data_IF_843073638712
#
_entry.id   IF_843073638712
#
_cell.length_a   1.000
_cell.length_b   1.000
_cell.length_c   1.000
_cell.angle_alpha   90.00
_cell.angle_beta   90.00
_cell.angle_gamma   90.00
#
_symmetry.space_group_name_H-M   'P 1'
#
loop_
_entity.id
_entity.type
_entity.pdbx_description
1 polymer ?
#
# COMPACT_ATOMS: atom_id res chain seq x y z
N UNK A 1 28.99 -18.85 -2.09
CA UNK A 1 28.38 -20.76 -3.14
C UNK A 1 27.10 -20.20 -2.56
N UNK A 2 26.37 -20.29 -1.13
CA UNK A 2 25.20 -20.58 -0.77
C UNK A 2 23.81 -19.29 -1.81
N UNK A 3 24.73 -18.05 -2.04
CA UNK A 3 23.61 -17.52 -2.91
C UNK A 3 24.29 -17.74 -4.67
N UNK A 4 25.13 -18.44 -4.63
CA UNK A 4 24.52 -18.89 -6.07
C UNK A 4 24.08 -20.29 -6.33
N UNK A 5 23.65 -20.82 -5.36
CA UNK A 5 22.88 -22.60 -5.50
C UNK A 5 21.61 -21.38 -5.41
N UNK A 6 21.00 -20.45 -4.76
CA UNK A 6 19.77 -19.74 -4.23
C UNK A 6 19.79 -19.22 -5.95
N UNK A 7 20.21 -18.31 -6.23
CA UNK A 7 20.32 -17.93 -7.60
C UNK A 7 20.46 -18.65 -9.15
N UNK A 8 21.12 -19.80 -8.88
CA UNK A 8 20.46 -21.08 -9.96
C UNK A 8 19.42 -21.82 -9.95
N UNK A 9 18.77 -21.90 -8.72
CA UNK A 9 17.32 -22.88 -8.06
C UNK A 9 16.35 -21.59 -8.78
N UNK A 10 16.50 -20.03 -8.65
CA UNK A 10 15.84 -18.91 -9.15
C UNK A 10 15.97 -19.04 -10.49
N UNK A 11 16.95 -19.06 -11.18
CA UNK A 11 17.25 -19.11 -12.54
C UNK A 11 16.37 -20.63 -13.04
N UNK A 12 16.48 -21.39 -12.62
CA UNK A 12 15.56 -23.17 -13.25
C UNK A 12 14.24 -22.94 -12.90
N UNK A 13 13.91 -22.00 -11.29
CA UNK A 13 12.49 -21.99 -11.77
C UNK A 13 12.02 -20.50 -12.33
N UNK A 14 12.47 -19.89 -12.63
CA UNK A 14 12.24 -18.67 -13.89
C UNK A 14 12.13 -19.25 -15.20
N UNK A 15 13.06 -20.32 -15.46
CA UNK A 15 13.17 -20.68 -17.15
C UNK A 15 11.98 -21.81 -17.68
N UNK A 16 11.26 -22.56 -16.29
CA UNK A 16 10.39 -23.10 -16.39
C UNK A 16 8.92 -22.69 -16.29
N UNK A 17 8.92 -22.26 -15.84
CA UNK A 17 7.81 -21.01 -16.11
C UNK A 17 7.38 -19.84 -17.29
N UNK A 18 8.82 -19.48 -17.84
CA UNK A 18 8.49 -18.84 -19.21
C UNK A 18 8.94 -19.72 -20.01
N UNK A 19 9.35 -20.83 -20.01
CA UNK A 19 9.24 -22.08 -21.21
C UNK A 19 7.45 -22.35 -21.41
N UNK A 20 7.20 -22.63 -20.38
CA UNK A 20 4.90 -23.14 -20.39
C UNK A 20 4.07 -21.64 -20.90
N UNK A 21 4.73 -20.56 -20.44
CA UNK A 21 3.85 -19.46 -20.94
C UNK A 21 3.45 -19.22 -22.71
N UNK A 22 4.52 -19.96 -23.27
CA UNK A 22 4.82 -19.46 -24.68
C UNK A 22 3.90 -20.83 -25.12
N UNK A 23 3.81 -21.92 -24.55
CA UNK A 23 2.64 -23.01 -24.60
C UNK A 23 1.41 -22.59 -25.14
N UNK A 24 1.12 -21.40 -24.12
CA UNK A 24 -0.51 -21.50 -23.76
C UNK A 24 -0.60 -19.90 -24.78
N UNK A 25 0.15 -19.45 -25.75
CA UNK A 25 -0.09 -18.72 -26.93
C UNK A 25 -0.61 -19.39 -28.24
N UNK A 26 -0.32 -20.38 -27.83
CA UNK A 26 -0.45 -21.17 -29.23
C UNK A 26 -1.99 -22.04 -29.34
N UNK A 27 -3.00 -21.91 -28.39
CA UNK A 27 -4.25 -22.58 -28.19
C UNK A 27 -5.38 -21.54 -28.45
N UNK A 28 -6.07 -21.70 -29.76
CA UNK A 28 -7.23 -20.79 -29.84
C UNK A 28 -8.53 -20.98 -28.78
N UNK A 29 -8.45 -19.50 -28.39
CA UNK A 29 -9.77 -19.62 -27.57
C UNK A 29 -10.96 -20.44 -27.98
N UNK A 30 -11.97 -21.30 -27.57
CA UNK A 30 -12.84 -21.59 -27.60
C UNK A 30 -14.41 -20.80 -27.12
N UNK A 31 -15.16 -20.21 -27.47
CA UNK A 31 -16.27 -19.36 -27.20
C UNK A 31 -17.41 -18.99 -26.25
N UNK A 32 -16.71 -18.85 -25.02
CA UNK A 32 -17.76 -18.72 -24.14
C UNK A 32 -18.86 -17.60 -24.53
N UNK A 33 -20.20 -18.15 -24.67
CA UNK A 33 -21.23 -17.47 -24.62
C UNK A 33 -21.16 -16.84 -23.32
N UNK A 34 -21.06 -15.89 -22.88
CA UNK A 34 -22.13 -14.67 -21.88
C UNK A 34 -22.14 -13.71 -22.37
N UNK A 35 -23.57 -13.37 -22.15
CA UNK A 35 -24.90 -12.59 -22.40
C UNK A 35 -24.38 -11.49 -21.32
N UNK A 36 -23.57 -10.90 -21.33
CA UNK A 36 -23.11 -9.43 -21.25
C UNK A 36 -23.56 -8.30 -21.78
N UNK A 37 -24.70 -7.70 -21.36
CA UNK A 37 -25.26 -6.50 -22.16
C UNK A 37 -24.17 -5.59 -22.22
N UNK A 38 -23.71 -5.16 -23.60
CA UNK A 38 -22.11 -4.75 -24.13
C UNK A 38 -22.85 -3.09 -24.35
N UNK A 39 -23.05 -2.29 -23.53
CA UNK A 39 -23.24 -0.90 -23.15
C UNK A 39 -21.82 -0.30 -23.63
N UNK A 40 -21.52 -0.27 -25.09
CA UNK A 40 -20.54 0.65 -25.90
C UNK A 40 -20.19 1.27 -26.33
N UNK A 41 -20.25 2.45 -25.52
CA UNK A 41 -19.98 4.04 -25.61
C UNK A 41 -18.36 4.26 -25.28
N UNK A 42 -17.52 3.89 -26.42
CA UNK A 42 -15.73 4.17 -26.80
C UNK A 42 -15.61 5.44 -26.12
N UNK A 43 -15.38 6.68 -25.23
CA UNK A 43 -15.30 7.70 -25.21
C UNK A 43 -14.09 7.74 -25.92
N UNK A 44 -13.29 8.51 -26.44
CA UNK A 44 -11.98 8.68 -27.00
C UNK A 44 -11.58 9.93 -25.80
N UNK A 45 -10.07 9.15 -25.58
CA UNK A 45 -9.35 9.63 -24.59
C UNK A 45 -8.51 10.86 -24.90
N UNK A 46 -9.30 12.20 -24.55
CA UNK A 46 -9.42 13.46 -25.73
C UNK A 46 -8.15 14.21 -24.89
N UNK A 47 -7.42 13.55 -24.26
CA UNK A 47 -6.26 13.68 -23.57
C UNK A 47 -4.95 13.42 -24.60
N UNK A 48 -4.88 13.05 -24.94
CA UNK A 48 -3.96 11.87 -26.35
C UNK A 48 -3.98 12.62 -27.59
N UNK A 49 -5.51 13.83 -27.51
CA UNK A 49 -5.62 14.32 -29.19
C UNK A 49 -4.54 15.50 -29.18
N UNK A 50 -4.31 15.36 -30.65
CA UNK A 50 -3.30 16.36 -31.15
C UNK A 50 -3.91 17.82 -30.96
N UNK A 51 -3.35 19.39 -31.17
CA UNK A 51 -3.75 20.42 -31.20
C UNK A 51 -5.02 20.60 -32.56
N UNK A 52 -5.07 20.44 -33.29
CA UNK A 52 -5.51 20.34 -34.75
C UNK A 52 -7.05 19.46 -34.23
N UNK A 53 -6.74 18.25 -33.84
CA UNK A 53 -7.88 17.24 -33.90
C UNK A 53 -8.77 17.22 -32.82
N UNK A 54 -8.16 18.32 -31.55
CA UNK A 54 -8.51 19.22 -30.50
C UNK A 54 -9.83 20.73 -31.09
N UNK A 55 -9.23 21.60 -31.85
CA UNK A 55 -9.97 22.23 -32.39
C UNK A 55 -11.16 21.88 -33.38
N UNK A 56 -10.68 20.55 -34.55
CA UNK A 56 -11.75 20.43 -35.40
C UNK A 56 -13.12 19.45 -34.46
N UNK A 57 -13.16 19.34 -33.22
CA UNK A 57 -13.88 18.95 -32.25
C UNK A 57 -14.79 19.90 -31.43
N UNK A 58 -13.82 20.96 -31.19
CA UNK A 58 -14.59 22.23 -31.17
C UNK A 58 -15.30 23.05 -31.72
N UNK A 59 -15.01 22.92 -33.08
CA UNK A 59 -15.22 23.34 -34.20
C UNK A 59 -16.75 22.62 -33.89
N UNK A 60 -16.77 21.45 -34.41
CA UNK A 60 -18.25 20.67 -34.13
C UNK A 60 -19.39 20.37 -33.15
N UNK A 61 -18.69 21.49 -32.00
CA UNK A 61 -19.46 21.49 -30.86
C UNK A 61 -19.78 22.97 -31.11
N UNK A 62 -19.72 23.68 -31.64
CA UNK A 62 -19.45 25.39 -31.48
C UNK A 62 -18.94 26.13 -30.78
N UNK A 63 -17.91 25.88 -30.06
CA UNK A 63 -16.99 25.76 -29.11
C UNK A 63 -16.06 27.05 -29.27
N UNK A 64 -15.21 27.62 -28.73
CA UNK A 64 -14.02 28.65 -28.95
C UNK A 64 -13.10 27.95 -29.19
N UNK A 65 -12.35 28.16 -30.49
CA UNK A 65 -11.35 26.86 -30.40
C UNK A 65 -9.54 27.76 -30.52
N UNK A 66 -9.99 28.67 -29.70
CA UNK A 66 -8.06 29.43 -29.42
C UNK A 66 -7.83 29.15 -27.61
N UNK A 67 -6.58 29.51 -27.66
CA UNK A 67 -5.65 28.90 -26.49
C UNK A 67 -5.09 27.32 -26.38
N UNK A 68 -4.12 27.63 -25.88
CA UNK A 68 -3.13 26.32 -25.69
C UNK A 68 -4.24 24.92 -25.81
N UNK A 69 -3.34 23.67 -25.64
CA UNK A 69 -3.70 22.61 -25.88
C UNK A 69 -4.62 21.89 -25.19
N UNK A 70 -3.99 22.55 -23.19
CA UNK A 70 -4.61 22.22 -21.96
C UNK A 70 -6.21 23.14 -22.02
N UNK A 71 -6.17 24.36 -22.67
CA UNK A 71 -7.45 25.12 -22.58
C UNK A 71 -8.66 24.27 -23.33
N UNK A 72 -8.26 23.51 -24.63
CA UNK A 72 -9.05 23.31 -25.47
C UNK A 72 -9.37 21.71 -24.76
N UNK A 73 -8.39 21.12 -24.26
CA UNK A 73 -8.88 19.90 -23.59
C UNK A 73 -9.96 19.99 -22.59
N UNK A 74 -9.68 21.08 -21.57
CA UNK A 74 -10.68 21.36 -20.53
C UNK A 74 -11.87 21.77 -21.02
N UNK A 75 -12.12 22.53 -22.36
CA UNK A 75 -13.50 22.73 -23.10
C UNK A 75 -14.24 21.32 -23.10
N UNK A 76 -13.71 20.33 -23.99
CA UNK A 76 -14.08 19.03 -24.26
C UNK A 76 -14.51 18.51 -23.16
N UNK A 77 -13.98 18.70 -22.16
CA UNK A 77 -14.20 17.64 -21.15
C UNK A 77 -14.54 18.08 -19.80
N UNK A 78 -15.57 19.68 -19.47
CA UNK A 78 -15.83 20.11 -18.02
C UNK A 78 -14.98 19.33 -17.07
N UNK A 79 -15.65 18.27 -17.08
CA UNK A 79 -16.14 16.84 -16.18
C UNK A 79 -14.39 16.97 -15.68
N UNK A 80 -13.23 16.73 -16.11
CA UNK A 80 -11.77 16.68 -15.72
C UNK A 80 -11.33 17.86 -14.64
N UNK A 81 -12.63 18.98 -14.37
CA UNK A 81 -12.24 19.53 -13.75
C UNK A 81 -11.77 19.35 -11.85
N UNK A 82 -13.45 18.12 -11.74
CA UNK A 82 -13.40 18.15 -10.53
C UNK A 82 -12.10 17.16 -9.37
N UNK A 83 -11.42 16.44 -10.83
CA UNK A 83 -9.95 16.26 -10.29
C UNK A 83 -8.93 16.89 -9.86
N UNK A 84 -9.04 18.13 -10.13
CA UNK A 84 -7.77 19.14 -10.35
C UNK A 84 -7.90 20.64 -9.26
N UNK A 85 -8.95 20.91 -9.34
CA UNK A 85 -9.20 22.13 -8.25
C UNK A 85 -9.23 22.37 -7.00
N UNK A 86 -8.70 22.02 -6.45
CA UNK A 86 -8.43 22.50 -4.82
C UNK A 86 -6.95 23.32 -4.41
N UNK A 87 -7.00 24.34 -5.12
CA UNK A 87 -5.86 25.50 -4.75
C UNK A 87 -6.75 27.10 -4.94
N UNK A 88 -6.57 27.31 -3.42
CA UNK A 88 -7.31 28.48 -3.24
C UNK A 88 -6.72 30.17 -3.63
N UNK A 89 -7.54 30.65 -4.04
CA UNK A 89 -7.09 32.22 -4.35
C UNK A 89 -6.36 33.26 -3.60
N UNK A 90 -5.58 33.98 -4.12
CA UNK A 90 -4.48 34.67 -3.25
C UNK A 90 -5.73 36.31 -3.23
N UNK A 91 -4.93 37.01 -2.07
CA UNK A 91 -5.97 37.94 -1.35
C UNK A 91 -5.66 39.48 -2.28
N UNK A 92 -6.31 39.73 -2.75
CA UNK A 92 -6.57 41.36 -3.55
C UNK A 92 -5.99 42.28 -2.15
N UNK A 93 -5.59 43.55 -2.12
CA UNK A 93 -4.41 44.34 -1.74
C UNK A 93 -6.05 45.59 -1.20
N UNK A 94 -6.55 45.71 -0.22
CA UNK A 94 -7.07 46.74 0.52
C UNK A 94 -6.19 47.43 1.13
N UNK A 95 -6.56 48.65 1.29
CA UNK A 95 -5.82 50.10 2.02
C UNK A 95 -6.54 50.02 3.23
N UNK A 96 -6.63 51.43 3.77
CA UNK A 96 -7.34 51.77 5.22
C UNK A 96 -7.55 50.96 6.37
N UNK A 97 -7.12 51.21 7.65
CA UNK A 97 -6.88 52.63 8.44
C UNK A 97 -6.59 52.11 9.71
N UNK A 98 -5.78 53.02 10.49
CA UNK A 98 -5.38 53.01 11.82
C UNK A 98 -6.70 52.67 12.89
N UNK A 99 -6.79 51.89 14.01
CA UNK A 99 -7.62 52.18 15.48
C UNK A 99 -6.87 52.13 16.25
N UNK A 100 -6.17 51.99 17.22
CA UNK A 100 -5.89 52.17 18.83
C UNK A 100 -6.60 51.42 19.57
N UNK A 101 -6.44 50.18 20.29
CA UNK A 101 -6.66 49.65 21.23
C UNK A 101 -5.66 49.00 22.58
N UNK A 102 -5.25 49.30 23.33
CA UNK A 102 -3.89 48.88 24.08
C UNK A 102 -5.04 48.10 25.04
N UNK A 103 -4.53 46.81 25.61
CA UNK A 103 -4.56 46.38 27.08
C UNK A 103 -3.96 45.21 27.05
N UNK A 104 -3.67 44.27 27.16
CA UNK A 104 -2.50 44.65 28.92
C UNK A 104 -1.30 43.59 28.95
N UNK A 105 -0.49 44.10 30.26
CA UNK A 105 0.99 42.83 30.38
C UNK A 105 0.71 42.04 31.08
N UNK A 106 0.47 41.00 30.78
CA UNK A 106 0.56 39.74 31.92
C UNK A 106 2.06 39.48 32.04
N UNK A 107 3.04 39.66 32.60
CA UNK A 107 4.14 39.32 33.28
C UNK A 107 3.84 37.56 33.70
N UNK A 108 5.24 36.41 32.55
CA UNK A 108 5.80 35.51 33.50
C UNK A 108 7.29 35.73 32.93
N UNK A 109 8.00 35.35 33.56
CA UNK A 109 9.58 35.53 34.03
C UNK A 109 9.85 34.27 32.98
N UNK A 110 11.05 34.20 32.36
CA UNK A 110 11.99 35.08 32.63
C UNK A 110 13.23 33.56 32.64
N UNK A 111 13.65 32.92 31.26
CA UNK A 111 14.90 32.81 31.57
C UNK A 111 15.57 32.69 30.03
N UNK A 112 15.96 33.86 29.59
CA UNK A 112 16.28 34.40 28.10
C UNK A 112 17.86 33.45 28.45
N UNK A 113 18.04 32.32 28.05
CA UNK A 113 19.61 31.55 27.29
C UNK A 113 19.65 32.37 25.76
N UNK A 114 20.29 33.53 25.89
CA UNK A 114 21.15 33.69 25.51
C UNK A 114 22.40 32.98 24.88
N UNK A 115 22.53 32.74 23.74
CA UNK A 115 23.79 31.88 23.46
C UNK A 115 23.83 30.60 23.14
N UNK A 116 22.79 29.79 23.04
CA UNK A 116 22.89 28.43 22.40
C UNK A 116 21.90 28.53 21.07
N UNK A 117 22.96 27.43 20.24
CA UNK A 117 22.66 27.20 18.75
C UNK A 117 21.61 26.73 18.77
N UNK A 118 20.92 26.84 17.39
CA UNK A 118 19.07 26.34 17.50
C UNK A 118 19.55 25.33 17.16
N UNK A 119 18.17 24.58 17.86
CA UNK A 119 17.92 23.18 17.26
C UNK A 119 17.59 22.26 16.15
N UNK A 120 18.23 21.80 15.23
CA UNK A 120 17.84 21.56 13.88
C UNK A 120 17.09 20.25 14.08
N UNK A 121 15.91 19.88 13.20
CA UNK A 121 15.18 18.78 13.16
C UNK A 121 14.84 18.25 11.75
N UNK A 122 15.45 17.06 11.52
CA UNK A 122 15.09 16.36 9.77
C UNK A 122 13.96 15.56 10.07
N UNK A 123 12.90 16.00 9.21
CA UNK A 123 11.47 14.97 9.16
C UNK A 123 11.76 14.24 7.51
N UNK A 124 11.20 13.29 6.86
CA UNK A 124 11.15 12.70 5.64
C UNK A 124 10.15 13.49 4.76
N UNK A 125 8.77 13.90 5.09
CA UNK A 125 7.80 15.00 4.41
C UNK A 125 7.54 16.21 4.59
N UNK A 126 6.79 17.20 4.05
CA UNK A 126 6.59 18.48 4.21
C UNK A 126 5.20 18.58 5.14
N UNK A 127 4.17 17.38 5.20
CA UNK A 127 3.43 17.21 6.27
C UNK A 127 3.59 17.20 7.41
N UNK A 128 4.60 16.24 7.78
CA UNK A 128 5.25 15.88 8.69
C UNK A 128 6.14 17.57 9.67
N UNK A 129 6.46 17.88 8.78
CA UNK A 129 7.41 18.87 9.21
C UNK A 129 6.15 20.14 9.94
N UNK A 130 5.10 20.44 8.63
CA UNK A 130 4.12 21.39 9.12
C UNK A 130 3.31 20.79 10.82
N UNK A 131 3.16 19.72 10.59
CA UNK A 131 2.68 18.91 12.21
C UNK A 131 3.66 19.51 12.86
N UNK A 132 4.84 18.56 13.17
CA UNK A 132 6.03 18.95 14.35
C UNK A 132 6.09 20.09 14.59
N UNK A 133 6.41 20.99 13.20
CA UNK A 133 6.62 22.48 13.94
C UNK A 133 5.85 23.44 14.60
N UNK A 134 4.01 22.98 14.89
CA UNK A 134 3.42 23.23 15.77
C UNK A 134 3.49 22.92 17.16
N UNK A 135 4.38 21.54 17.29
CA UNK A 135 4.31 21.37 18.81
C UNK A 135 5.58 21.75 19.23
N UNK A 136 6.97 21.94 18.39
CA UNK A 136 8.00 22.59 18.63
C UNK A 136 7.65 24.06 18.63
N UNK A 137 8.72 24.81 19.76
CA UNK A 137 8.85 26.00 20.17
C UNK A 137 10.16 26.63 18.86
N UNK A 138 10.05 27.57 19.07
CA UNK A 138 11.18 29.11 18.09
C UNK A 138 12.68 28.74 17.97
N UNK A 139 13.01 27.65 19.38
CA UNK A 139 13.92 27.42 19.66
C UNK A 139 14.32 25.88 18.34
N UNK A 140 13.48 25.39 17.31
CA UNK A 140 13.50 24.24 16.44
C UNK A 140 13.36 25.11 15.13
N UNK A 141 14.34 24.32 14.20
CA UNK A 141 14.33 24.92 12.92
C UNK A 141 14.03 23.37 12.25
N UNK A 142 12.85 23.04 12.24
CA UNK A 142 12.64 21.72 11.08
C UNK A 142 12.46 21.77 9.87
N UNK A 143 12.68 20.65 8.89
CA UNK A 143 13.19 20.78 7.55
C UNK A 143 12.53 19.95 7.44
N UNK A 144 12.48 19.34 5.99
CA UNK A 144 12.00 18.18 5.29
C UNK A 144 12.77 17.65 4.49
N UNK A 145 13.22 16.40 4.64
CA UNK A 145 14.66 15.67 3.28
C UNK A 145 13.79 15.08 2.09
N UNK A 146 12.39 15.27 1.89
CA UNK A 146 11.60 14.68 1.04
C UNK A 146 11.87 13.01 0.69
N UNK A 147 12.01 12.82 1.45
CA UNK A 147 12.40 10.93 1.07
C UNK A 147 14.04 10.74 1.11
N UNK A 148 14.24 9.78 0.19
CA UNK A 148 15.93 9.33 0.56
C UNK A 148 16.68 10.70 -0.57
N UNK A 149 17.93 11.14 0.18
CA UNK A 149 18.78 12.06 -0.20
C UNK A 149 20.03 11.28 -0.74
N UNK A 150 20.68 10.41 -0.75
CA UNK A 150 21.29 9.50 -1.59
C UNK A 150 21.10 8.63 -2.31
N UNK A 151 21.22 7.62 -3.30
CA UNK A 151 20.76 6.49 -3.85
C UNK A 151 21.89 5.99 -4.44
N UNK A 152 21.65 4.60 -4.63
CA UNK A 152 22.77 3.54 -6.02
C UNK A 152 22.54 4.23 -7.33
N UNK A 153 24.06 4.68 -7.90
CA UNK A 153 23.83 5.49 -9.58
C UNK A 153 23.72 3.92 -9.96
N UNK A 154 22.72 4.73 -11.15
CA UNK A 154 21.39 4.22 -12.02
C UNK A 154 23.11 2.96 -13.29
N UNK A 155 23.96 2.46 -12.72
CA UNK A 155 24.93 2.04 -13.57
C UNK A 155 25.42 1.09 -12.56
N UNK A 156 26.29 -0.21 -13.20
CA UNK A 156 27.11 -0.92 -13.13
C UNK A 156 28.18 -0.98 -11.77
N UNK A 157 28.19 -1.31 -11.10
CA UNK A 157 29.17 -1.03 -10.28
C UNK A 157 29.04 -0.57 -8.73
N UNK A 158 27.88 -0.43 -8.38
CA UNK A 158 27.55 0.13 -6.71
C UNK A 158 27.47 -0.20 -6.05
N UNK A 159 27.62 -1.72 -6.14
CA UNK A 159 27.58 -2.69 -5.11
C UNK A 159 28.66 -3.74 -5.50
N UNK A 160 29.58 -3.91 -4.49
CA UNK A 160 31.16 -4.97 -4.82
C UNK A 160 31.37 -5.82 -4.10
N UNK A 161 30.81 -7.03 -4.39
CA UNK A 161 30.81 -8.61 -3.67
C UNK A 161 31.83 -9.11 -3.47
N UNK A 162 33.06 -8.36 -4.46
CA UNK A 162 34.21 -9.28 -4.28
C UNK A 162 34.97 -8.04 -2.67
N UNK A 163 34.46 -6.77 -2.21
CA UNK A 163 35.22 -5.55 -1.96
C UNK A 163 34.04 -5.72 -0.70
N UNK A 164 33.66 -6.89 -0.03
CA UNK A 164 32.81 -6.79 1.08
C UNK A 164 31.04 -6.28 1.46
N UNK A 165 30.91 -6.59 -0.17
CA UNK A 165 30.01 -5.94 -0.37
C UNK A 165 29.66 -4.16 -0.70
N UNK A 166 30.66 -3.67 -0.76
CA UNK A 166 31.26 -2.10 -0.73
C UNK A 166 29.50 -1.29 -1.29
N UNK A 167 29.43 -0.20 -0.91
CA UNK A 167 28.55 0.38 -1.59
C UNK A 167 28.84 1.68 -1.82
N UNK A 168 28.81 1.75 -3.35
CA UNK A 168 28.85 4.08 -3.25
C UNK A 168 27.56 4.45 -3.77
N UNK A 169 27.45 5.53 -3.21
CA UNK A 169 25.93 6.41 -3.10
C UNK A 169 26.47 7.59 -4.00
N UNK A 170 26.04 8.18 -4.35
CA UNK A 170 25.30 9.01 -5.21
C UNK A 170 24.07 10.53 -4.84
N UNK A 171 24.65 11.40 -4.49
CA UNK A 171 23.59 12.80 -4.29
C UNK A 171 22.77 12.79 -4.96
N UNK A 172 21.14 12.22 -4.52
CA UNK A 172 20.22 12.33 -5.60
C UNK A 172 19.49 13.85 -4.94
N UNK A 173 20.51 14.97 -4.70
CA UNK A 173 19.75 16.41 -4.04
C UNK A 173 19.21 16.67 -5.01
N UNK A 174 18.12 17.25 -4.98
CA UNK A 174 17.55 18.73 -5.49
C UNK A 174 18.40 19.65 -4.64
N UNK A 175 18.45 20.89 -5.14
CA UNK A 175 19.25 22.13 -4.19
C UNK A 175 18.29 22.62 -3.15
N UNK A 176 16.97 21.79 -3.18
CA UNK A 176 15.83 22.10 -2.54
C UNK A 176 16.36 21.63 -0.67
N UNK A 177 17.04 20.88 -0.61
CA UNK A 177 16.86 20.19 0.48
C UNK A 177 18.31 20.32 1.35
N UNK A 178 19.35 20.52 0.54
CA UNK A 178 20.63 20.83 0.99
C UNK A 178 21.17 22.13 1.18
N UNK A 179 20.62 23.07 0.61
CA UNK A 179 20.72 24.72 0.81
C UNK A 179 20.15 24.98 2.11
N UNK A 180 18.54 24.80 2.61
CA UNK A 180 17.67 24.95 3.71
C UNK A 180 18.81 23.95 5.03
N UNK A 181 19.19 22.72 4.61
CA UNK A 181 19.89 22.44 6.09
C UNK A 181 20.91 23.01 5.98
N UNK A 182 22.22 22.93 5.00
CA UNK A 182 23.02 23.80 5.37
C UNK A 182 23.26 25.27 6.34
N UNK A 183 22.10 25.94 5.57
CA UNK A 183 21.81 27.09 6.15
C UNK A 183 21.42 27.34 7.66
N UNK A 184 20.45 26.15 8.02
CA UNK A 184 20.08 25.32 9.32
C UNK A 184 21.45 25.17 10.22
N UNK A 185 22.04 24.64 10.06
CA UNK A 185 23.20 23.92 10.38
C UNK A 185 24.28 25.12 10.79
N UNK A 186 24.72 25.93 9.65
CA UNK A 186 25.68 27.38 10.29
C UNK A 186 24.97 28.18 10.57
N UNK A 187 23.45 28.21 11.27
CA UNK A 187 22.73 29.40 12.20
C UNK A 187 22.81 30.43 11.85
N UNK A 188 22.67 31.52 12.61
CA UNK A 188 22.42 33.07 12.31
C UNK A 188 22.91 33.48 13.25
N UNK A 189 23.91 34.78 12.52
CA UNK A 189 25.08 35.56 13.82
C UNK A 189 26.02 35.11 13.86
N UNK A 190 26.40 33.89 13.69
CA UNK A 190 27.92 33.25 13.43
C UNK A 190 27.88 32.31 14.09
N UNK A 191 26.29 32.05 15.14
CA UNK A 191 26.09 31.02 16.09
C UNK A 191 26.13 29.81 15.05
N UNK A 192 26.67 28.46 14.69
CA UNK A 192 26.17 27.61 14.59
C UNK A 192 25.21 26.51 15.49
N UNK A 193 24.69 25.74 14.66
CA UNK A 193 23.30 24.63 15.50
C UNK A 193 24.12 23.85 16.57
N UNK A 194 23.57 23.98 17.26
CA UNK A 194 24.41 22.79 18.98
C UNK A 194 23.50 21.63 18.33
N UNK A 195 22.70 21.49 17.77
CA UNK A 195 22.11 19.75 17.90
C UNK A 195 21.63 19.62 16.48
N UNK A 196 21.45 18.19 15.85
CA UNK A 196 21.00 18.03 14.78
C UNK A 196 19.81 16.81 15.46
N UNK A 197 18.58 16.67 15.05
CA UNK A 197 17.60 15.79 15.25
C UNK A 197 16.90 14.99 14.10
N UNK A 198 17.09 13.77 14.25
CA UNK A 198 17.10 13.05 13.32
C UNK A 198 15.42 12.41 13.39
N UNK A 199 14.41 13.01 12.76
CA UNK A 199 13.14 12.79 13.10
C UNK A 199 12.16 11.56 11.94
N UNK A 200 12.74 10.90 11.24
CA UNK A 200 12.26 9.82 10.68
C UNK A 200 11.08 9.32 10.82
N UNK A 201 10.89 8.43 9.99
CA UNK A 201 9.53 7.42 10.40
C UNK A 201 10.91 5.92 11.23
N UNK A 202 9.61 5.59 12.10
CA UNK A 202 10.20 4.53 12.67
C UNK A 202 10.39 2.67 12.31
N UNK A 203 10.75 3.25 11.12
CA UNK A 203 11.20 1.91 10.24
C UNK A 203 12.70 1.49 9.50
N UNK A 204 12.81 0.65 9.13
CA UNK A 204 14.74 0.76 8.62
C UNK A 204 14.58 1.56 7.48
N UNK A 205 13.24 1.81 6.86
CA UNK A 205 13.87 3.12 5.55
C UNK A 205 13.93 4.80 6.08
N UNK A 206 13.32 4.36 7.22
CA UNK A 206 13.47 6.05 8.07
C UNK A 206 14.79 5.79 8.74
N UNK A 207 15.53 4.41 9.13
CA UNK A 207 16.60 5.19 9.93
C UNK A 207 17.90 5.15 8.82
N UNK A 208 17.75 4.24 7.46
CA UNK A 208 18.73 4.21 6.26
C UNK A 208 18.76 6.12 5.78
N UNK A 209 17.17 6.65 5.83
CA UNK A 209 17.47 8.23 5.45
C UNK A 209 17.89 8.84 6.41
N UNK A 210 17.88 8.74 7.76
CA UNK A 210 18.35 9.25 8.86
C UNK A 210 19.98 9.26 8.46
N UNK A 211 20.76 8.24 8.24
CA UNK A 211 21.99 8.05 7.80
C UNK A 211 22.45 8.62 7.03
N UNK A 212 21.48 8.33 5.75
CA UNK A 212 21.73 9.63 4.31
C UNK A 212 22.09 10.65 4.80
N UNK A 213 21.03 11.32 5.52
CA UNK A 213 21.71 12.84 5.70
C UNK A 213 22.78 13.07 6.95
N UNK A 214 23.11 12.06 7.77
CA UNK A 214 23.95 12.57 8.15
C UNK A 214 25.15 12.48 7.90
N UNK A 215 25.53 11.86 6.67
CA UNK A 215 26.60 11.30 6.09
C UNK A 215 26.56 12.27 4.92
N UNK A 216 25.64 12.79 4.17
CA UNK A 216 25.72 13.76 3.61
C UNK A 216 26.02 15.01 3.89
N UNK A 217 25.29 15.68 5.38
CA UNK A 217 26.01 17.37 5.82
C UNK A 217 27.91 16.59 6.11
N UNK A 218 28.11 15.42 6.39
CA UNK A 218 29.65 15.18 6.23
C UNK A 218 30.35 15.67 5.63
N UNK A 219 29.76 14.64 4.13
CA UNK A 219 30.49 15.05 2.50
C UNK A 219 30.82 16.39 2.21
N UNK A 220 29.39 17.37 2.71
CA UNK A 220 29.18 18.64 2.41
C UNK A 220 30.24 19.74 3.24
N UNK A 221 30.72 19.13 4.37
CA UNK A 221 31.54 19.69 5.52
C UNK A 221 30.31 21.03 6.00
N UNK A 222 29.25 20.58 5.88
CA UNK A 222 28.07 21.05 6.27
C UNK A 222 27.49 20.74 8.01
N UNK A 223 27.85 19.76 8.76
CA UNK A 223 27.99 19.78 9.91
C UNK A 223 29.07 20.02 10.91
N UNK A 224 28.27 20.90 11.88
CA UNK A 224 29.63 21.70 13.09
C UNK A 224 30.10 20.56 13.15
N UNK A 225 31.53 20.54 13.64
CA UNK A 225 32.04 19.62 14.91
C UNK A 225 31.70 19.61 16.67
N UNK A 226 30.87 20.86 16.45
CA UNK A 226 30.45 21.01 17.83
C UNK A 226 28.80 20.16 18.15
N UNK A 227 28.39 19.96 17.36
CA UNK A 227 26.94 19.51 16.61
C UNK A 227 26.58 18.50 17.30
N UNK A 228 25.43 17.92 18.27
CA UNK A 228 25.37 16.86 18.61
C UNK A 228 24.42 16.22 17.88
N UNK A 229 24.56 14.72 17.31
CA UNK A 229 23.26 14.39 16.64
C UNK A 229 22.91 13.10 17.04
N UNK A 230 21.37 13.28 17.12
CA UNK A 230 20.66 12.21 17.46
C UNK A 230 19.56 12.15 16.65
N UNK A 231 18.72 10.92 17.69
CA UNK A 231 17.74 10.44 16.39
C UNK A 231 16.36 10.44 17.48
N UNK A 232 15.40 10.87 16.78
CA UNK A 232 14.13 10.64 17.89
C UNK A 232 12.83 10.42 17.03
N UNK A 233 12.21 8.67 17.66
CA UNK A 233 11.39 8.32 17.04
C UNK A 233 10.27 8.36 17.50
N UNK A 234 8.84 7.74 17.32
CA UNK A 234 7.48 8.04 17.79
C UNK A 234 6.66 7.62 16.46
N UNK A 235 5.58 6.67 17.04
CA UNK A 235 4.42 5.79 16.73
C UNK A 235 3.39 6.66 16.29
N UNK A 236 3.56 7.97 16.90
CA UNK A 236 1.78 8.64 16.58
C UNK A 236 2.69 10.14 16.53
N UNK A 237 2.34 10.94 15.64
CA UNK A 237 2.04 12.60 15.60
C UNK A 237 1.32 12.93 16.39
N UNK A 238 1.71 13.02 17.86
CA UNK A 238 0.93 13.77 18.64
C UNK A 238 1.74 14.34 19.72
N UNK A 239 1.37 15.86 20.39
CA UNK A 239 2.25 16.31 21.20
C UNK A 239 2.93 15.62 22.05
N UNK A 240 2.20 14.87 22.90
CA UNK A 240 3.10 13.80 24.02
C UNK A 240 4.13 13.14 23.53
N UNK A 241 3.74 12.09 22.05
CA UNK A 241 5.11 11.40 21.76
C UNK A 241 5.91 12.37 21.12
N UNK A 242 6.27 13.07 20.96
CA UNK A 242 6.93 14.55 20.19
C UNK A 242 8.17 14.58 21.52
N UNK A 243 7.11 15.39 22.50
CA UNK A 243 8.12 15.34 23.84
C UNK A 243 8.78 14.68 24.53
N UNK A 244 7.91 13.14 24.38
CA UNK A 244 8.71 11.97 25.37
C UNK A 244 9.70 11.79 24.41
N UNK A 245 9.59 11.90 22.58
CA UNK A 245 11.10 11.01 22.08
C UNK A 245 12.13 12.43 22.00
N UNK A 246 11.72 13.61 22.29
CA UNK A 246 12.68 14.91 22.65
C UNK A 246 13.71 14.42 24.05
N UNK A 247 13.05 13.80 24.66
CA UNK A 247 13.32 13.65 26.41
C UNK A 247 14.27 12.37 26.39
N UNK A 248 14.11 11.70 25.28
CA UNK A 248 14.39 10.22 25.06
C UNK A 248 15.29 10.04 23.90
N UNK A 249 16.37 10.56 23.30
CA UNK A 249 16.84 10.82 22.21
C UNK A 249 17.89 9.47 22.33
N UNK A 250 17.80 9.22 21.09
CA UNK A 250 19.28 7.36 20.97
C UNK A 250 19.84 7.72 19.86
N UNK A 251 21.20 7.40 19.90
CA UNK A 251 21.94 7.24 18.73
C UNK A 251 21.01 6.43 17.00
N UNK A 252 21.86 6.42 16.21
CA UNK A 252 21.42 5.82 15.02
C UNK A 252 21.64 4.49 15.18
N UNK A 253 20.64 3.37 14.84
CA UNK A 253 20.62 2.03 14.82
C UNK A 253 21.28 1.81 13.71
N UNK A 254 22.41 1.13 13.77
CA UNK A 254 23.59 0.98 12.75
C UNK A 254 22.94 -0.64 12.07
N UNK A 255 22.84 -1.50 12.91
CA UNK A 255 21.44 -3.30 12.51
C UNK A 255 20.69 -2.33 11.58
N UNK A 256 19.65 -1.53 12.12
CA UNK A 256 18.52 -0.75 11.50
C UNK A 256 19.30 -0.73 9.27
N UNK A 257 20.14 0.18 10.07
CA UNK A 257 20.62 1.07 8.31
C UNK A 257 21.31 -0.31 7.56
N UNK A 258 22.17 -1.03 8.21
CA UNK A 258 22.74 -1.76 7.47
C UNK A 258 21.40 -3.21 7.00
N UNK A 259 20.51 -3.44 7.54
CA UNK A 259 19.56 -4.41 7.16
C UNK A 259 18.74 -3.67 5.74
N UNK A 260 18.53 -2.53 6.01
CA UNK A 260 18.17 -1.02 4.60
C UNK A 260 19.39 -1.71 3.46
N UNK A 261 20.76 -1.13 4.09
CA UNK A 261 21.36 -1.38 2.87
C UNK A 261 21.73 -2.43 1.95
N UNK A 262 21.45 -4.21 3.15
CA UNK A 262 21.84 -5.24 2.82
C UNK A 262 20.25 -5.48 1.74
N UNK A 263 19.51 -5.12 1.95
CA UNK A 263 18.33 -5.19 1.06
C UNK A 263 18.36 -4.60 0.05
N UNK A 264 19.09 -3.46 -0.15
CA UNK A 264 19.04 -2.32 -1.28
C UNK A 264 20.31 -3.33 -2.34
N UNK A 265 21.30 -3.41 -1.50
CA UNK A 265 22.13 -4.30 -2.73
C UNK A 265 21.74 -5.54 -3.17
N UNK A 266 20.97 -6.38 -2.43
CA UNK A 266 20.40 -7.94 -3.08
C UNK A 266 19.29 -7.49 -4.24
N UNK A 267 18.58 -6.49 -3.81
CA UNK A 267 17.51 -6.10 -4.70
C UNK A 267 18.68 -5.21 -6.04
N UNK A 268 19.29 -4.47 -5.90
CA UNK A 268 20.15 -4.20 -7.07
C UNK A 268 20.95 -4.82 -8.03
N UNK A 269 21.70 -5.72 -7.29
CA UNK A 269 22.49 -7.44 -7.66
C UNK A 269 21.54 -8.19 -9.05
N UNK A 270 20.46 -8.23 -7.97
CA UNK A 270 19.47 -9.42 -8.46
C UNK A 270 18.80 -8.38 -9.77
N UNK A 271 18.62 -7.49 -9.68
CA UNK A 271 18.02 -6.28 -11.04
C UNK A 271 19.14 -6.15 -11.71
N UNK A 272 19.87 -5.69 -11.75
CA UNK A 272 21.11 -5.75 -12.77
C UNK A 272 21.88 -6.72 -13.19
N UNK A 273 21.82 -7.84 -12.79
CA UNK A 273 22.30 -9.50 -13.51
C UNK A 273 21.49 -10.31 -14.32
N UNK A 274 19.95 -10.19 -13.73
CA UNK A 274 19.13 -10.82 -14.40
C UNK A 274 18.36 -9.89 -15.56
N UNK A 275 17.65 -8.51 -15.45
CA UNK A 275 17.62 -7.86 -16.05
C UNK A 275 17.88 -8.09 -17.84
N UNK A 276 19.22 -7.97 -18.17
CA UNK A 276 19.59 -7.93 -19.48
C UNK A 276 19.57 -9.41 -20.17
N UNK A 277 19.66 -10.71 -19.21
CA UNK A 277 19.17 -11.82 -19.58
C UNK A 277 17.62 -12.07 -20.06
N UNK A 278 16.51 -11.53 -18.84
CA UNK A 278 15.00 -11.55 -19.37
C UNK A 278 15.04 -10.76 -20.80
N UNK A 279 15.71 -9.16 -21.09
CA UNK A 279 15.55 -9.11 -22.07
C UNK A 279 15.60 -9.38 -23.32
N UNK A 280 17.12 -10.05 -23.51
CA UNK A 280 17.21 -11.32 -24.44
C UNK A 280 16.37 -12.34 -24.65
N UNK A 281 15.56 -12.94 -23.31
CA UNK A 281 14.80 -13.85 -23.24
C UNK A 281 13.44 -13.65 -23.25
N UNK A 282 12.75 -12.60 -23.11
CA UNK A 282 11.50 -12.23 -23.20
C UNK A 282 11.49 -10.74 -23.69
N UNK A 283 11.29 -10.53 -24.83
CA UNK A 283 10.91 -9.27 -25.59
C UNK A 283 9.67 -8.51 -25.12
N UNK A 284 10.23 -7.27 -24.24
CA UNK A 284 9.39 -6.39 -23.45
C UNK A 284 9.09 -6.64 -21.96
N UNK A 285 9.97 -7.43 -21.72
CA UNK A 285 10.50 -7.55 -20.23
C UNK A 285 10.78 -6.73 -19.78
N UNK A 286 10.71 -5.43 -18.32
CA UNK A 286 10.65 -4.42 -18.14
C UNK A 286 12.17 -4.74 -17.05
N UNK A 287 12.01 -5.58 -16.08
CA UNK A 287 12.84 -5.55 -14.95
C UNK A 287 12.69 -6.87 -14.32
N UNK A 288 13.80 -7.59 -13.66
CA UNK A 288 14.22 -8.35 -12.93
C UNK A 288 13.96 -7.90 -11.30
N UNK A 289 13.09 -8.37 -10.49
CA UNK A 289 12.50 -8.13 -9.23
C UNK A 289 12.65 -9.48 -7.96
N UNK A 290 13.62 -9.19 -7.11
CA UNK A 290 13.29 -10.31 -6.15
C UNK A 290 12.07 -10.81 -5.86
N UNK A 291 11.27 -9.68 -5.42
CA UNK A 291 9.90 -10.05 -4.84
C UNK A 291 8.84 -9.94 -5.72
N UNK A 292 8.99 -9.16 -6.63
CA UNK A 292 7.77 -9.05 -7.97
C UNK A 292 7.92 -10.14 -8.51
N UNK A 293 9.01 -11.21 -8.80
CA UNK A 293 8.94 -12.36 -9.71
C UNK A 293 7.92 -13.52 -8.89
N UNK A 294 8.44 -13.55 -7.82
CA UNK A 294 7.69 -14.51 -6.68
C UNK A 294 6.22 -14.05 -6.52
N UNK A 295 5.84 -12.91 -6.30
CA UNK A 295 4.50 -12.57 -6.23
C UNK A 295 3.45 -12.72 -7.67
N UNK A 296 4.37 -12.54 -9.32
CA UNK A 296 4.22 -12.77 -10.37
C UNK A 296 3.56 -14.19 -10.40
N UNK A 297 4.79 -15.12 -10.01
CA UNK A 297 5.01 -16.59 -9.94
C UNK A 297 3.42 -17.02 -9.03
N UNK A 298 2.90 -16.47 -7.98
CA UNK A 298 2.20 -17.15 -7.25
C UNK A 298 0.65 -16.55 -8.37
N UNK A 299 0.63 -15.36 -8.61
CA UNK A 299 -0.82 -14.91 -10.31
C UNK A 299 -0.94 -16.73 -10.80
N UNK A 300 0.59 -16.87 -11.70
CA UNK A 300 0.46 -16.97 -12.58
C UNK A 300 0.45 -18.68 -12.20
N UNK A 301 0.75 -19.01 -11.18
CA UNK A 301 0.55 -20.84 -10.66
C UNK A 301 -1.28 -21.00 -10.31
N UNK A 302 -1.39 -19.86 -9.66
CA UNK A 302 -2.89 -19.95 -9.78
C UNK A 302 -3.82 -19.77 -11.28
N UNK A 303 -3.49 -19.60 -12.01
CA UNK A 303 -4.06 -19.08 -13.57
C UNK A 303 -3.98 -20.56 -13.96
N UNK A 304 -2.88 -21.30 -14.04
CA UNK A 304 -2.65 -22.70 -14.20
C UNK A 304 -2.90 -23.65 -13.57
N UNK A 305 -3.57 -23.61 -12.46
CA UNK A 305 -4.13 -24.24 -11.80
C UNK A 305 -6.03 -23.72 -12.30
N UNK A 306 -6.32 -22.95 -12.43
CA UNK A 306 -7.31 -22.70 -12.88
C UNK A 306 -7.72 -23.54 -14.56
N UNK A 307 -6.68 -23.14 -15.21
CA UNK A 307 -6.57 -23.68 -16.80
C UNK A 307 -6.66 -25.03 -16.44
N UNK A 308 -5.78 -25.80 -15.81
CA UNK A 308 -5.70 -27.80 -15.61
C UNK A 308 -7.22 -27.74 -14.42
N UNK A 309 -8.19 -27.35 -14.10
CA UNK A 309 -9.09 -28.16 -13.78
C UNK A 309 -10.14 -27.99 -14.53
N UNK A 310 -10.29 -29.18 -14.68
CA UNK A 310 -11.58 -29.43 -15.16
C UNK A 310 -12.55 -29.64 -14.82
N UNK A 311 -13.49 -28.86 -14.56
CA UNK A 311 -15.53 -29.03 -14.06
C UNK A 311 -15.73 -30.49 -14.43
N UNK A 312 -16.34 -30.56 -12.87
CA UNK A 312 -17.13 -32.25 -12.54
C UNK A 312 -18.25 -31.75 -12.31
N UNK A 313 -19.52 -32.22 -13.30
CA UNK A 313 -20.71 -31.90 -13.12
C UNK A 313 -21.48 -32.97 -11.80
N UNK A 314 -22.09 -32.23 -10.71
CA UNK A 314 -22.72 -33.35 -9.46
C UNK A 314 -23.74 -32.93 -9.00
N UNK A 315 -24.55 -33.43 -8.59
CA UNK A 315 -25.57 -33.43 -8.00
C UNK A 315 -25.98 -33.45 -6.60
N UNK A 316 -25.87 -32.32 -6.06
CA UNK A 316 -26.40 -32.37 -4.83
C UNK A 316 -28.15 -32.82 -4.76
N UNK A 317 -28.57 -33.31 -3.22
CA UNK A 317 -29.67 -33.66 -3.20
C UNK A 317 -30.02 -32.77 -2.00
N UNK A 318 -31.87 -32.50 -1.72
CA UNK A 318 -32.17 -31.06 -1.02
C UNK A 318 -33.64 -32.01 -0.35
N UNK A 319 -33.88 -31.95 0.46
CA UNK A 319 -35.44 -32.19 1.29
C UNK A 319 -35.68 -31.05 2.10
N UNK A 320 -37.09 -30.62 1.50
CA UNK A 320 -37.92 -29.86 2.00
C UNK A 320 -38.79 -30.88 3.15
N UNK A 321 -38.52 -30.45 4.16
CA UNK A 321 -38.56 -31.01 5.51
C UNK A 321 -40.43 -30.42 6.46
N UNK A 322 -41.39 -31.12 6.46
CA UNK A 322 -41.95 -30.64 7.59
C UNK A 322 -41.97 -31.36 8.57
N UNK A 323 -42.87 -31.03 9.67
CA UNK A 323 -42.81 -31.31 10.96
C UNK A 323 -44.22 -32.24 10.82
N UNK A 324 -44.37 -33.23 11.32
CA UNK A 324 -45.51 -33.72 11.65
C UNK A 324 -46.56 -32.78 12.55
N UNK A 325 -47.91 -33.05 12.01
CA UNK A 325 -49.20 -31.96 12.64
C UNK A 325 -50.02 -33.10 13.12
N UNK A 326 -50.36 -33.26 14.39
CA UNK A 326 -51.98 -34.04 14.81
C UNK A 326 -51.38 -34.43 16.60
N UNK A 327 -52.09 -35.86 16.25
CA UNK A 327 -52.07 -36.36 17.78
C UNK A 327 -50.51 -37.08 18.34
N UNK A 328 -50.31 -37.60 17.04
CA UNK A 328 -48.77 -38.11 17.19
C UNK A 328 -47.98 -37.43 17.37
N UNK A 329 -47.56 -36.15 17.42
CA UNK A 329 -46.68 -35.00 16.99
C UNK A 329 -46.03 -35.30 18.15
N UNK A 330 -44.92 -35.40 18.59
CA UNK A 330 -44.10 -34.78 19.39
C UNK A 330 -43.85 -33.97 19.68
N UNK A 331 -43.24 -33.10 21.37
CA UNK A 331 -42.97 -31.90 21.75
C UNK A 331 -42.20 -30.52 20.81
N UNK A 332 -41.30 -31.56 19.86
CA UNK A 332 -40.33 -30.82 18.94
C UNK A 332 -41.02 -30.06 17.83
N UNK A 333 -41.43 -28.94 17.64
CA UNK A 333 -41.48 -28.42 16.41
C UNK A 333 -40.59 -28.08 15.76
N UNK A 334 -40.27 -28.66 14.34
CA UNK A 334 -39.74 -28.55 13.48
C UNK A 334 -39.79 -26.80 12.88
N UNK A 335 -38.92 -26.29 12.37
CA UNK A 335 -38.95 -25.03 11.95
C UNK A 335 -39.43 -25.09 10.39
N UNK A 336 -40.70 -24.34 10.17
CA UNK A 336 -41.35 -23.94 9.05
C UNK A 336 -39.90 -23.91 7.92
N UNK A 337 -39.82 -24.97 6.58
CA UNK A 337 -39.56 -24.72 5.24
C UNK A 337 -37.68 -25.10 6.11
N UNK A 338 -38.10 -26.49 6.75
CA UNK A 338 -36.82 -27.18 6.97
C UNK A 338 -35.92 -27.71 5.87
N UNK A 339 -34.59 -27.16 4.82
CA UNK A 339 -33.70 -27.81 4.12
C UNK A 339 -33.19 -28.49 4.68
N UNK A 340 -33.29 -29.90 4.45
CA UNK A 340 -31.81 -30.86 4.88
C UNK A 340 -30.99 -31.57 3.92
N UNK A 341 -29.74 -31.02 3.53
CA UNK A 341 -29.22 -31.40 2.24
C UNK A 341 -28.24 -33.03 3.00
N UNK A 342 -29.06 -33.92 1.84
CA UNK A 342 -28.65 -35.04 1.98
C UNK A 342 -26.95 -35.39 2.36
N UNK A 343 -26.57 -35.53 3.01
CA UNK A 343 -25.02 -36.72 3.46
C UNK A 343 -24.72 -37.92 3.29
N UNK A 344 -25.54 -39.05 3.36
CA UNK A 344 -25.30 -40.33 2.69
C UNK A 344 -26.45 -40.86 2.32
N UNK A 345 -26.54 -41.60 1.05
CA UNK A 345 -27.51 -42.54 0.75
C UNK A 345 -27.27 -43.61 -0.06
N UNK A 346 -27.30 -44.59 0.65
CA UNK A 346 -27.36 -46.07 0.81
C UNK A 346 -26.21 -46.72 1.19
N UNK A 347 -25.25 -46.23 1.90
CA UNK A 347 -24.02 -45.80 2.35
C UNK A 347 -22.66 -45.40 1.58
N UNK A 348 -22.90 -44.78 0.37
CA UNK A 348 -22.28 -43.86 0.12
C UNK A 348 -22.60 -42.20 0.34
N UNK A 349 -21.10 -41.97 0.62
CA UNK A 349 -21.12 -40.34 1.37
C UNK A 349 -21.13 -39.38 0.78
N UNK A 350 -21.65 -38.07 0.78
CA UNK A 350 -21.80 -37.09 -0.30
C UNK A 350 -20.85 -35.96 -0.20
N UNK A 351 -19.76 -36.63 1.94
CA UNK A 351 -19.05 -35.39 2.60
C UNK A 351 -17.96 -35.84 1.32
N UNK A 352 -17.49 -34.33 0.62
CA UNK A 352 -16.10 -34.49 -0.33
C UNK A 352 -14.75 -34.87 0.87
N UNK A 353 -15.11 -34.95 2.15
CA UNK A 353 -13.76 -34.71 3.25
C UNK A 353 -13.74 -36.61 3.47
N UNK A 354 -14.88 -36.89 3.54
CA UNK A 354 -15.11 -38.72 3.62
C UNK A 354 -14.50 -39.60 2.25
N UNK A 355 -14.50 -38.51 1.17
CA UNK A 355 -14.25 -40.23 0.38
C UNK A 355 -12.83 -39.30 -0.30
N UNK A 356 -11.54 -38.91 0.18
CA UNK A 356 -10.60 -38.60 -0.20
C UNK A 356 -10.57 -38.17 -1.40
N UNK A 357 -10.99 -36.42 -1.63
CA UNK A 357 -10.54 -35.76 -3.25
C UNK A 357 -11.79 -36.00 -4.24
N UNK A 358 -12.86 -35.35 -3.65
CA UNK A 358 -14.15 -34.81 -4.56
C UNK A 358 -14.47 -36.28 -5.16
N UNK A 359 -14.66 -37.40 -4.38
CA UNK A 359 -15.72 -38.50 -5.14
C UNK A 359 -16.75 -38.02 -4.82
N UNK A 360 -17.92 -36.97 -6.23
CA UNK A 360 -19.27 -37.08 -6.08
C UNK A 360 -19.60 -38.10 -6.87
N UNK A 361 -21.04 -38.56 -5.36
CA UNK A 361 -21.23 -39.86 -5.61
C UNK A 361 -23.00 -40.03 -6.65
N UNK A 362 -23.18 -38.88 -7.40
CA UNK A 362 -24.27 -38.33 -8.26
C UNK A 362 -22.80 -37.58 -9.07
N UNK A 363 -22.39 -37.99 -10.32
CA UNK A 363 -22.11 -37.83 -11.69
C UNK A 363 -23.14 -37.91 -12.94
N UNK A 364 -24.31 -38.09 -12.89
CA UNK A 364 -24.76 -38.23 -13.81
C UNK A 364 -26.02 -38.24 -13.49
N UNK A 365 -27.17 -37.27 -14.44
CA UNK A 365 -28.52 -37.03 -14.42
C UNK A 365 -29.83 -38.56 -14.29
N UNK A 366 -28.95 -39.69 -14.47
CA UNK A 366 -30.25 -40.74 -14.59
C UNK A 366 -29.67 -41.11 -12.83
N UNK A 367 -28.44 -41.29 -12.36
CA UNK A 367 -28.03 -41.67 -11.12
C UNK A 367 -28.94 -40.56 -9.70
N UNK A 368 -29.15 -39.16 -10.60
CA UNK A 368 -29.80 -38.24 -9.73
C UNK A 368 -31.35 -38.40 -9.69
N UNK A 369 -31.75 -38.52 -10.44
CA UNK A 369 -33.47 -38.51 -11.08
C UNK A 369 -33.48 -40.00 -9.94
N UNK A 370 -32.39 -41.46 -10.30
CA UNK A 370 -32.99 -42.23 -9.31
C UNK A 370 -32.55 -42.37 -8.02
N UNK A 371 -31.91 -41.46 -7.40
CA UNK A 371 -32.20 -41.26 -6.27
C UNK A 371 -33.06 -40.55 -5.47
N UNK A 372 -33.62 -39.87 -6.39
CA UNK A 372 -34.42 -38.54 -5.91
C UNK A 372 -35.89 -39.25 -6.02
N UNK A 373 -36.08 -40.05 -6.65
CA UNK A 373 -37.19 -41.10 -6.79
C UNK A 373 -37.21 -42.11 -5.66
N UNK A 374 -36.17 -42.60 -5.28
CA UNK A 374 -35.55 -43.45 -4.07
C UNK A 374 -36.41 -42.60 -2.76
N UNK A 375 -35.38 -41.16 -2.34
CA UNK A 375 -36.23 -40.03 -1.45
C UNK A 375 -37.96 -39.86 -1.80
N UNK A 376 -38.25 -39.56 -2.54
CA UNK A 376 -39.56 -39.16 -2.99
C UNK A 376 -40.89 -40.59 -2.39
N UNK A 377 -39.97 -41.51 -2.86
CA UNK A 377 -40.88 -42.81 -1.97
C UNK A 377 -40.83 -43.15 0.09
N UNK A 378 -39.75 -42.51 0.48
CA UNK A 378 -39.85 -42.36 1.66
C UNK A 378 -40.76 -40.82 1.96
N UNK A 379 -41.58 -41.51 2.67
CA UNK A 379 -42.96 -40.15 3.51
C UNK A 379 -42.60 -39.74 4.58
N UNK A 380 -41.48 -40.21 5.69
CA UNK A 380 -41.06 -40.20 6.47
C UNK A 380 -39.73 -40.27 6.94
N UNK A 381 -39.53 -39.51 8.22
CA UNK A 381 -37.97 -38.81 8.37
C UNK A 381 -38.13 -38.65 9.81
N UNK A 382 -37.20 -39.72 10.21
CA UNK A 382 -36.89 -38.94 12.23
C UNK A 382 -35.51 -38.17 12.13
N UNK A 383 -35.49 -37.41 13.25
CA UNK A 383 -34.40 -37.28 13.47
C UNK A 383 -33.23 -38.25 14.43
N UNK A 384 -32.60 -38.19 14.25
CA UNK A 384 -31.42 -39.22 14.56
C UNK A 384 -30.31 -38.42 15.38
N UNK A 385 -29.78 -37.15 15.15
CA UNK A 385 -29.02 -36.74 16.52
C UNK A 385 -29.79 -34.94 16.31
N UNK A 386 -29.55 -34.59 17.80
CA UNK A 386 -29.25 -33.04 17.44
C UNK A 386 -28.33 -32.54 18.72
N UNK A 387 -27.58 -31.93 18.15
CA UNK A 387 -26.58 -31.15 18.80
C UNK A 387 -26.58 -29.76 18.71
N UNK A 388 -26.68 -29.43 19.86
CA UNK A 388 -26.43 -27.66 20.11
C UNK A 388 -25.20 -26.97 20.96
N UNK A 389 -24.44 -25.98 20.30
CA UNK A 389 -22.99 -25.80 20.74
C UNK A 389 -23.41 -24.52 20.55
N UNK A 390 -22.41 -24.14 22.00
CA UNK A 390 -22.66 -22.44 22.31
C UNK A 390 -21.12 -22.37 21.52
N UNK A 391 -21.34 -21.70 20.39
CA UNK A 391 -20.38 -20.49 19.96
C UNK A 391 -19.82 -19.07 20.29
N UNK A 392 -18.94 -18.80 20.20
CA UNK A 392 -18.33 -17.72 20.66
C UNK A 392 -17.06 -17.08 19.87
N UNK A 393 -17.80 -16.10 19.26
CA UNK A 393 -16.52 -14.89 18.52
C UNK A 393 -16.43 -13.82 19.02
N UNK A 394 -14.88 -13.97 19.38
CA UNK A 394 -14.23 -12.59 20.11
C UNK A 394 -13.95 -11.55 18.92
N UNK A 395 -13.57 -10.30 19.97
CA UNK A 395 -13.33 -9.16 18.53
C UNK A 395 -12.13 -9.80 17.94
N UNK A 396 -12.35 -9.23 16.96
CA UNK A 396 -10.82 -9.00 15.94
C UNK A 396 -9.44 -7.96 16.52
N UNK A 397 -8.55 -8.40 16.41
CA UNK A 397 -7.62 -7.73 16.86
C UNK A 397 -6.96 -6.43 16.11
N UNK A 398 -6.90 -5.19 16.91
CA UNK A 398 -6.59 -4.01 15.92
C UNK A 398 -5.66 -4.25 14.94
N UNK A 399 -5.58 -3.39 13.90
CA UNK A 399 -5.18 -3.38 12.46
C UNK A 399 -3.91 -3.67 12.66
N UNK A 400 -2.93 -4.29 12.24
CA UNK A 400 -1.54 -4.56 11.00
C UNK A 400 -1.73 -3.60 9.87
N UNK A 401 -0.69 -3.83 9.09
CA UNK A 401 -0.14 -3.17 8.05
C UNK A 401 -1.16 -4.26 7.21
N UNK A 402 -1.43 -5.44 7.09
CA UNK A 402 -1.83 -6.46 6.28
C UNK A 402 -3.22 -6.85 6.43
N UNK A 403 -3.96 -6.72 7.41
CA UNK A 403 -5.03 -6.81 8.04
C UNK A 403 -6.23 -5.17 7.70
N UNK A 404 -5.20 -4.16 7.57
CA UNK A 404 -5.61 -3.21 7.29
C UNK A 404 -6.43 -2.83 5.66
N UNK A 405 -4.79 -3.73 5.12
CA UNK A 405 -5.41 -4.09 3.76
C UNK A 405 -6.36 -5.09 2.84
N UNK A 406 -6.21 -5.79 3.56
CA UNK A 406 -7.52 -6.95 3.30
C UNK A 406 -8.28 -6.55 3.82
N UNK A 407 -9.02 -5.91 4.79
CA UNK A 407 -10.18 -5.50 4.97
C UNK A 407 -10.62 -4.08 4.05
N UNK A 408 -9.82 -3.26 4.13
CA UNK A 408 -9.84 -1.68 3.03
C UNK A 408 -10.56 -2.70 1.46
N UNK A 409 -9.66 -3.58 1.31
CA UNK A 409 -9.93 -4.74 -0.24
C UNK A 409 -11.17 -5.19 0.29
N UNK A 410 -11.85 -5.44 1.03
CA UNK A 410 -13.02 -6.48 0.75
C UNK A 410 -14.15 -5.83 1.12
N UNK A 411 -13.98 -4.51 2.14
CA UNK A 411 -15.27 -3.60 2.31
C UNK A 411 -15.17 -2.45 1.88
N UNK A 412 -14.40 -1.80 0.96
CA UNK A 412 -14.49 -0.50 0.35
C UNK A 412 -13.65 -0.40 -1.27
N UNK A 413 -13.27 -1.66 -1.51
CA UNK A 413 -13.03 -2.34 -3.04
C UNK A 413 -12.08 -1.01 -2.96
N UNK A 414 -11.07 -0.41 -2.14
CA UNK A 414 -10.02 -0.24 -2.21
C UNK A 414 -8.52 -0.61 -2.48
N UNK A 415 -7.62 -0.15 -4.14
CA UNK A 415 -6.63 -0.84 -4.00
C UNK A 415 -5.58 -0.14 -2.82
N UNK A 416 -4.68 -0.97 -2.73
CA UNK A 416 -3.34 -1.17 -1.55
C UNK A 416 -2.76 -0.06 -1.63
N UNK A 417 -2.26 0.76 -2.62
CA UNK A 417 -1.64 1.63 -3.39
C UNK A 417 -2.33 3.12 -2.76
N UNK A 418 -3.54 2.82 -2.35
CA UNK A 418 -4.60 3.84 -2.53
C UNK A 418 -4.53 4.24 -1.07
N UNK A 419 -5.02 3.00 0.26
CA UNK A 419 -5.56 2.49 1.33
C UNK A 419 -3.67 2.92 1.67
N UNK A 420 -2.88 2.72 1.57
CA UNK A 420 -1.34 3.10 2.43
C UNK A 420 -1.39 4.83 2.08
N UNK A 421 -1.68 5.28 0.79
CA UNK A 421 -1.25 6.84 0.95
C UNK A 421 -2.71 7.44 1.78
N UNK A 422 -3.84 6.78 1.70
CA UNK A 422 -4.59 7.84 3.22
C UNK A 422 -3.97 7.40 4.41
N UNK A 423 -3.86 6.41 4.41
CA UNK A 423 -2.73 6.30 5.70
C UNK A 423 -2.04 6.85 6.57
N UNK A 424 -0.91 6.79 4.72
CA UNK A 424 0.42 8.03 5.49
C UNK A 424 0.07 9.39 5.78
N UNK A 425 -1.09 9.79 4.93
CA UNK A 425 -2.02 11.46 5.34
C UNK A 425 -2.09 11.66 6.51
N UNK A 426 -3.08 10.38 7.02
CA UNK A 426 -3.56 10.34 8.92
C UNK A 426 -2.66 10.32 9.41
N UNK A 427 -1.86 9.68 9.34
CA UNK A 427 -0.58 9.80 10.17
C UNK A 427 0.20 10.78 10.57
N UNK A 428 0.68 11.42 9.24
CA UNK A 428 1.49 12.79 9.04
C UNK A 428 0.75 13.90 9.42
N UNK A 429 -0.64 13.73 9.65
CA UNK A 429 -1.78 14.55 9.90
C UNK A 429 -2.16 15.57 9.01
N UNK A 430 -3.04 15.74 9.19
CA UNK A 430 -4.80 16.49 8.00
C UNK A 430 -5.14 17.65 8.85
N UNK A 431 -5.92 18.34 8.06
CA UNK A 431 -6.23 20.13 8.58
C UNK A 431 -7.78 19.55 8.91
N UNK A 432 -7.91 19.67 10.06
CA UNK A 432 -9.47 19.68 10.16
C UNK A 432 -10.03 20.92 11.50
N UNK A 433 -10.98 21.64 11.26
CA UNK A 433 -11.12 22.90 12.15
C UNK A 433 -9.68 24.13 12.57
N UNK A 434 -8.84 24.09 11.14
CA UNK A 434 -8.11 24.80 11.31
C UNK A 434 -6.91 24.51 12.04
N UNK A 435 -6.99 23.27 12.66
CA UNK A 435 -5.39 23.18 13.04
C UNK A 435 -5.40 21.12 12.52
N UNK A 436 -3.78 20.96 12.37
CA UNK A 436 -3.03 19.64 11.25
C UNK A 436 -2.91 19.11 12.63
N UNK A 437 -3.44 17.29 12.99
CA UNK A 437 -3.16 16.97 13.37
C UNK A 437 -2.73 15.59 12.99
N UNK A 438 -2.18 14.34 13.30
CA UNK A 438 -2.49 12.80 13.01
C UNK A 438 -3.27 12.26 14.20
N UNK A 439 -3.95 11.13 12.44
CA UNK A 439 -5.30 10.68 13.45
C UNK A 439 -5.03 9.21 13.93
N UNK A 440 -3.68 8.55 13.21
CA UNK A 440 -3.91 7.40 13.60
C UNK A 440 -2.16 7.49 13.95
N UNK A 441 -1.70 6.32 14.19
CA UNK A 441 -0.56 5.33 14.61
C UNK A 441 0.17 4.99 13.37
N UNK A 442 1.38 4.68 12.86
CA UNK A 442 2.24 4.49 12.24
C UNK A 442 1.22 3.18 11.22
N UNK A 443 1.36 3.60 10.42
CA UNK A 443 0.37 2.77 9.37
C UNK A 443 1.47 1.55 8.66
N UNK A 444 2.88 1.13 8.86
CA UNK A 444 3.67 0.26 8.44
C UNK A 444 4.22 -0.04 10.00
N UNK A 445 3.27 -1.62 10.04
CA UNK A 445 3.20 -2.43 11.24
C UNK A 445 2.59 -3.98 10.94
N UNK A 446 3.89 -4.29 11.53
CA UNK A 446 3.48 -6.15 11.69
C UNK A 446 2.52 -6.85 13.00
#
# INVERSE_FOLDING_TARGET
ARMLVLASTLLGAMYASLSRCHLLHARSPLPLRRTAVRMASSVPDISAMTVPQLKEQLRQRGLPVSGVKAALVTRLSPELKILKTRATPKPAKAKTSATTTKLSKRVSSGVTSAAAGKTVVVVESPAKCATISKFLGPNFIVLACYGHVRALPSKQGSVLPAQNFAMTFEDSIQPKVLNPLRRAMKGTGGVEASRLLLATDPDREGEAIAWHVLELLQAHGSLPATCAVQRISFSEITKKAVDGALAAPRDLDMPLVRAQQARQAVDYLVGFTLSPVLWRKLPGCRSAGRVQSVALRLVADREEEVAAFTPQEHWSLNLELAGQTGKDAGDGQLPAGLVASVSKLRGQSFDPKEGGVRAFSLVTADAAEAAMAALRAQREWTVGKVERKKSQKGPLAPYNTASLQMDASRRLSLPVGIVMRMAQTLYEGVELRGERRGLITYMRTD
#
